data_IF_225212471525
#
_entry.id   IF_225212471525
#
_cell.length_a   1.000
_cell.length_b   1.000
_cell.length_c   1.000
_cell.angle_alpha   90.00
_cell.angle_beta   90.00
_cell.angle_gamma   90.00
#
_symmetry.space_group_name_H-M   'P 1'
#
loop_
_entity.id
_entity.type
_entity.pdbx_description
1 polymer ?
#
# COMPACT_ATOMS: atom_id res chain seq x y z
N UNK A 1 9.50 -16.06 13.53
CA UNK A 1 8.28 -15.91 12.74
C UNK A 1 8.43 -15.99 11.05
N UNK A 2 8.37 -16.64 9.92
CA UNK A 2 8.67 -16.45 8.84
C UNK A 2 7.29 -15.56 8.12
N UNK A 3 7.74 -14.38 7.40
CA UNK A 3 7.34 -13.36 6.41
C UNK A 3 6.10 -14.15 5.62
N UNK A 4 4.66 -14.00 6.06
CA UNK A 4 3.54 -14.50 5.13
C UNK A 4 2.64 -13.69 4.37
N UNK A 5 2.74 -13.58 2.97
CA UNK A 5 1.85 -12.70 2.10
C UNK A 5 0.55 -13.26 1.45
N UNK A 6 -0.25 -12.46 1.84
CA UNK A 6 -1.97 -12.80 1.07
C UNK A 6 -1.90 -11.72 0.29
N UNK A 7 -2.26 -12.11 -1.08
CA UNK A 7 -1.99 -11.37 -2.25
C UNK A 7 -3.36 -11.92 -3.14
N UNK A 8 -3.70 -11.47 -3.96
CA UNK A 8 -4.45 -11.38 -5.17
C UNK A 8 -4.22 -11.58 -6.39
N UNK A 9 -2.99 -13.02 -6.57
CA UNK A 9 -2.07 -12.55 -7.78
C UNK A 9 -2.84 -12.84 -9.39
N UNK A 10 -1.67 -12.83 -10.24
CA UNK A 10 -2.16 -13.06 -11.81
C UNK A 10 -1.68 -14.61 -11.42
N UNK A 11 -2.57 -15.33 -12.45
CA UNK A 11 -2.64 -16.75 -12.68
C UNK A 11 -2.25 -17.46 -14.48
N UNK A 12 -1.30 -17.90 -14.74
CA UNK A 12 -1.15 -18.94 -16.03
C UNK A 12 -0.94 -20.45 -15.73
N UNK A 13 -1.48 -21.04 -15.77
CA UNK A 13 -1.95 -22.59 -14.87
C UNK A 13 -2.11 -22.36 -13.65
N UNK A 14 -1.12 -23.26 -13.17
CA UNK A 14 -0.99 -23.22 -11.98
C UNK A 14 0.01 -21.97 -11.45
N UNK A 15 0.65 -21.43 -11.87
CA UNK A 15 1.80 -20.48 -12.00
C UNK A 15 1.39 -19.25 -11.32
N UNK A 16 1.78 -18.75 -9.91
CA UNK A 16 1.42 -17.32 -9.68
C UNK A 16 2.35 -16.27 -10.22
N UNK A 17 1.88 -15.43 -10.50
CA UNK A 17 2.87 -14.33 -11.06
C UNK A 17 2.48 -12.74 -10.54
N UNK A 18 2.84 -11.73 -10.36
CA UNK A 18 3.11 -10.69 -10.58
C UNK A 18 3.83 -9.08 -11.98
N UNK A 19 2.99 -8.39 -12.25
CA UNK A 19 3.33 -7.86 -13.76
C UNK A 19 4.43 -6.41 -13.06
N UNK A 20 5.15 -6.35 -13.54
CA UNK A 20 5.47 -4.57 -13.71
C UNK A 20 4.79 -3.84 -14.17
N UNK A 21 4.52 -2.63 -13.59
CA UNK A 21 3.77 -1.81 -13.70
C UNK A 21 1.99 -1.81 -12.94
N UNK A 22 2.10 -3.28 -12.56
CA UNK A 22 0.40 -3.51 -12.04
C UNK A 22 0.80 -3.21 -10.52
N UNK A 23 -0.47 -2.91 -9.85
CA UNK A 23 -0.46 -2.76 -8.13
C UNK A 23 -1.17 -3.96 -7.69
N UNK A 24 -1.31 -4.45 -6.34
CA UNK A 24 -1.42 -5.66 -5.87
C UNK A 24 -1.96 -5.49 -4.63
N UNK A 25 -2.92 -5.91 -4.01
CA UNK A 25 -3.50 -5.84 -2.60
C UNK A 25 -2.43 -6.61 -2.16
N UNK A 26 -1.70 -6.55 -0.93
CA UNK A 26 -1.53 -7.31 0.10
C UNK A 26 -2.06 -7.11 1.44
N UNK A 27 -1.90 -8.32 1.96
CA UNK A 27 -1.75 -8.47 3.25
C UNK A 27 -0.90 -9.00 3.95
N UNK A 28 -0.25 -8.70 4.75
CA UNK A 28 1.14 -9.08 5.53
C UNK A 28 1.49 -9.34 6.94
N UNK A 29 1.90 -10.57 7.16
CA UNK A 29 2.28 -10.56 8.83
C UNK A 29 3.52 -10.38 8.84
N UNK A 30 4.31 -9.47 8.54
CA UNK A 30 5.43 -9.03 9.22
C UNK A 30 6.38 -9.69 10.27
N UNK A 31 7.35 -10.09 10.29
CA UNK A 31 8.12 -10.11 11.63
C UNK A 31 8.24 -9.35 12.87
N UNK A 32 9.02 -8.18 12.25
CA UNK A 32 8.93 -6.91 12.79
C UNK A 32 7.91 -5.74 12.95
N UNK A 33 6.95 -5.70 12.05
CA UNK A 33 6.06 -4.80 12.24
C UNK A 33 4.27 -4.98 12.33
N UNK A 34 4.82 -6.23 12.78
CA UNK A 34 3.16 -7.02 12.63
C UNK A 34 2.56 -7.15 11.42
N UNK A 35 1.14 -7.02 11.71
CA UNK A 35 0.01 -6.96 10.60
C UNK A 35 0.07 -5.53 9.90
N UNK A 36 0.27 -5.74 8.33
CA UNK A 36 0.44 -5.00 7.06
C UNK A 36 -0.27 -4.84 6.24
N UNK A 37 -1.45 -3.89 5.99
CA UNK A 37 -2.32 -4.51 5.03
C UNK A 37 -2.14 -2.79 3.66
N UNK A 38 -2.44 -3.31 2.71
CA UNK A 38 -1.96 -2.05 2.01
C UNK A 38 -1.74 -2.43 -0.08
N UNK A 39 -0.99 -2.13 -0.65
CA UNK A 39 -0.83 -2.23 -2.02
C UNK A 39 0.52 -2.34 -2.18
N UNK A 40 1.31 -3.36 -2.93
CA UNK A 40 2.80 -3.64 -3.79
C UNK A 40 2.95 -3.16 -5.08
N UNK A 41 3.81 -3.09 -5.72
CA UNK A 41 4.00 -2.93 -7.09
C UNK A 41 4.46 -4.32 -7.52
N UNK A 42 4.10 -4.64 -8.33
CA UNK A 42 4.31 -6.39 -9.08
C UNK A 42 5.41 -6.14 -9.80
N UNK A 43 5.89 -7.42 -10.53
CA UNK A 43 7.17 -7.87 -11.40
C UNK A 43 8.29 -7.85 -10.60
N UNK A 44 9.64 -7.68 -11.84
CA UNK A 44 11.30 -8.27 -11.35
C UNK A 44 11.69 -7.09 -11.04
N UNK A 45 10.77 -5.28 -11.94
CA UNK A 45 11.04 -4.31 -11.54
C UNK A 45 9.94 -3.65 -10.64
N UNK A 46 10.20 -3.06 -9.68
CA UNK A 46 8.95 -2.59 -8.73
C UNK A 46 8.95 -0.90 -9.14
N UNK A 47 7.43 -0.67 -9.32
CA UNK A 47 7.72 0.85 -9.16
C UNK A 47 7.33 1.38 -8.24
N UNK A 48 7.39 2.65 -8.05
CA UNK A 48 6.64 3.31 -6.62
C UNK A 48 5.34 2.98 -6.51
N UNK A 49 4.52 3.22 -5.99
CA UNK A 49 2.97 3.13 -5.46
C UNK A 49 2.38 4.48 -5.99
N UNK A 50 3.16 5.28 -4.53
CA UNK A 50 2.74 6.37 -4.45
C UNK A 50 1.37 6.11 -3.09
N UNK A 51 0.50 6.96 -3.30
CA UNK A 51 -0.84 7.35 -2.16
C UNK A 51 -1.28 6.46 -2.59
N UNK A 52 -2.28 5.61 -2.08
CA UNK A 52 -3.14 4.47 -2.71
C UNK A 52 -4.37 5.19 -1.99
N UNK A 53 -5.63 5.15 -2.67
CA UNK A 53 -7.38 4.99 -2.24
C UNK A 53 -7.81 4.11 -2.44
N UNK A 54 -8.09 3.33 -0.94
CA UNK A 54 -8.22 2.10 -0.59
C UNK A 54 -10.04 2.18 -0.52
N UNK A 55 -10.62 0.93 -0.97
CA UNK A 55 -12.25 0.80 -0.49
C UNK A 55 -12.60 -0.32 -0.32
N UNK A 56 -13.22 -0.93 0.49
CA UNK A 56 -13.89 -1.86 0.40
C UNK A 56 -15.82 -1.84 0.08
N UNK A 57 -16.40 -2.83 -0.86
CA UNK A 57 -17.54 -2.30 -1.44
C UNK A 57 -18.13 -0.40 -1.09
N UNK A 58 -18.68 -0.24 -0.47
CA UNK A 58 -19.40 1.04 -0.44
C UNK A 58 -18.93 2.01 0.42
N UNK A 59 -17.93 1.41 1.34
CA UNK A 59 -17.00 2.36 2.56
C UNK A 59 -16.41 3.64 2.04
N UNK A 60 -16.38 4.48 2.97
CA UNK A 60 -15.62 5.65 2.13
C UNK A 60 -14.22 5.51 2.24
N UNK A 61 -13.15 6.37 0.98
CA UNK A 61 -12.51 5.61 1.01
C UNK A 61 -11.33 6.07 1.53
N UNK A 62 -10.14 5.07 2.02
CA UNK A 62 -8.81 5.50 2.99
C UNK A 62 -7.87 5.69 2.24
N UNK A 63 -7.20 6.21 2.32
CA UNK A 63 -5.79 6.73 2.11
C UNK A 63 -4.87 6.12 2.99
N UNK A 64 -4.02 5.15 2.11
CA UNK A 64 -2.73 4.53 2.49
C UNK A 64 -1.69 5.28 1.95
N UNK A 65 -0.53 5.87 2.18
CA UNK A 65 0.37 6.56 2.13
C UNK A 65 1.41 5.58 2.07
N UNK A 66 2.75 5.86 1.14
CA UNK A 66 3.57 5.10 1.73
C UNK A 66 4.24 5.29 3.07
N UNK A 67 4.28 6.70 3.38
CA UNK A 67 4.81 6.76 4.66
C UNK A 67 4.16 6.22 5.85
N UNK A 68 3.01 5.80 5.48
CA UNK A 68 2.11 5.67 7.16
C UNK A 68 2.89 3.86 7.24
N UNK A 69 3.38 3.43 5.84
CA UNK A 69 4.35 2.48 6.24
C UNK A 69 5.27 1.69 6.71
N UNK A 70 6.03 0.64 6.80
CA UNK A 70 7.59 0.65 7.55
C UNK A 70 8.76 1.18 6.35
N UNK A 71 9.09 2.30 7.68
CA UNK A 71 10.73 2.37 6.81
C UNK A 71 12.03 1.92 6.86
N UNK A 72 12.37 1.44 5.88
CA UNK A 72 13.64 0.86 5.70
C UNK A 72 14.82 1.50 6.20
N UNK A 73 15.20 1.15 7.19
CA UNK A 73 16.24 1.83 7.77
C UNK A 73 17.41 2.42 7.48
N UNK A 74 17.55 2.11 5.99
CA UNK A 74 18.76 3.15 5.61
C UNK A 74 17.96 4.63 4.95
N UNK A 75 16.84 4.62 5.22
CA UNK A 75 16.04 6.06 4.94
C UNK A 75 16.12 6.54 6.45
N UNK A 76 16.48 5.86 7.64
CA UNK A 76 16.26 6.90 8.87
C UNK A 76 17.51 7.99 9.13
N UNK A 77 18.46 7.64 8.20
CA UNK A 77 19.87 8.10 8.77
C UNK A 77 20.02 9.80 8.12
N UNK A 78 19.00 10.29 9.60
CA UNK A 78 19.59 11.79 9.65
C UNK A 78 20.84 11.91 9.41
N UNK A 79 21.39 13.34 8.59
CA UNK A 79 22.92 13.82 8.33
C UNK A 79 23.43 14.48 9.91
N UNK A 80 24.31 13.47 10.43
CA UNK A 80 24.88 13.52 11.67
C UNK A 80 25.55 14.61 11.61
N UNK A 81 25.23 15.67 12.30
CA UNK A 81 25.85 16.85 12.38
C UNK A 81 24.86 18.21 12.51
N UNK A 82 23.79 18.21 13.15
CA UNK A 82 22.97 19.31 12.95
C UNK A 82 22.03 19.35 14.11
N UNK A 83 22.54 19.50 15.46
CA UNK A 83 21.30 19.58 16.01
C UNK A 83 21.19 21.07 16.94
N UNK A 84 19.84 21.66 16.16
CA UNK A 84 19.63 23.05 16.82
C UNK A 84 19.37 23.60 18.27
N UNK A 85 19.85 24.15 18.86
CA UNK A 85 20.11 24.83 19.63
C UNK A 85 18.53 25.38 20.24
N UNK A 86 18.16 25.99 18.99
CA UNK A 86 16.69 27.04 19.35
C UNK A 86 15.75 25.68 19.04
N UNK A 87 14.19 25.77 20.02
CA UNK A 87 12.99 25.17 19.61
C UNK A 87 12.07 25.03 18.29
N UNK A 88 12.36 26.42 17.56
CA UNK A 88 11.81 26.67 16.61
C UNK A 88 12.45 26.45 15.36
N UNK A 89 14.03 26.49 15.47
CA UNK A 89 14.67 25.86 14.68
C UNK A 89 14.66 24.48 14.15
N UNK A 90 14.88 23.72 16.02
CA UNK A 90 14.09 22.10 15.89
C UNK A 90 12.87 21.58 14.98
N UNK A 91 12.04 22.54 15.52
CA UNK A 91 10.68 21.95 14.78
C UNK A 91 10.97 22.45 12.72
N UNK A 92 11.23 23.38 12.46
CA UNK A 92 11.49 23.69 11.30
C UNK A 92 12.49 22.93 10.54
N UNK A 93 13.10 22.53 10.92
CA UNK A 93 14.54 21.21 10.63
C UNK A 93 13.58 19.97 10.73
N UNK A 94 12.70 19.42 11.55
CA UNK A 94 12.03 18.47 11.56
C UNK A 94 10.88 18.58 10.65
N UNK A 95 10.71 19.44 10.01
CA UNK A 95 9.50 20.03 9.72
C UNK A 95 9.91 19.79 8.19
N UNK A 96 10.82 19.97 8.14
CA UNK A 96 11.96 20.23 6.49
C UNK A 96 11.99 18.53 6.35
N UNK A 97 12.83 17.89 6.95
CA UNK A 97 13.00 16.80 6.72
C UNK A 97 12.12 15.70 6.72
N UNK A 98 10.68 15.97 7.10
CA UNK A 98 9.38 15.10 6.85
C UNK A 98 8.86 15.23 5.84
N UNK A 99 9.05 16.32 5.44
CA UNK A 99 8.59 16.49 3.44
C UNK A 99 9.60 16.13 2.62
N UNK A 100 10.73 16.13 3.28
CA UNK A 100 12.22 15.62 2.14
C UNK A 100 11.90 14.18 2.12
N UNK A 101 11.46 13.52 3.71
CA UNK A 101 11.48 11.91 3.54
C UNK A 101 9.83 11.39 2.86
N UNK A 102 9.16 12.43 2.76
CA UNK A 102 7.74 11.57 2.14
C UNK A 102 7.59 11.70 0.25
N UNK A 103 8.42 12.75 0.15
CA UNK A 103 9.09 13.11 -1.29
C UNK A 103 10.01 12.05 -1.62
N UNK A 104 10.90 11.40 -1.04
CA UNK A 104 11.64 10.57 -1.36
C UNK A 104 10.79 9.17 -1.38
N UNK A 105 9.94 8.90 -0.12
CA UNK A 105 9.28 7.40 -0.24
C UNK A 105 8.09 7.65 -1.46
N UNK A 106 7.58 8.31 -1.55
CA UNK A 106 6.74 8.90 -2.66
C UNK A 106 7.65 8.39 -3.96
N UNK A 107 8.61 8.70 -4.20
CA UNK A 107 9.13 8.42 -5.56
C UNK A 107 10.44 7.17 -5.28
N UNK A 108 10.02 6.46 -4.38
CA UNK A 108 10.95 5.56 -4.12
C UNK A 108 10.37 4.07 -3.61
N UNK A 109 9.64 4.38 -2.76
CA UNK A 109 8.21 3.29 -2.10
C UNK A 109 7.44 2.34 -2.65
N UNK A 110 7.87 0.88 -3.36
CA UNK A 110 7.36 0.30 -4.25
C UNK A 110 6.17 -0.53 -3.39
N UNK A 111 5.64 0.05 -2.04
CA UNK A 111 4.85 -0.26 -1.22
C UNK A 111 4.24 0.90 -0.46
N UNK A 112 3.00 0.55 -0.42
CA UNK A 112 1.93 1.57 0.34
C UNK A 112 1.09 0.58 1.44
N UNK A 113 1.29 0.87 2.74
CA UNK A 113 1.16 -0.41 4.03
C UNK A 113 0.61 0.65 5.11
N UNK A 114 -1.27 0.58 5.53
CA UNK A 114 -1.35 0.85 6.79
C UNK A 114 -0.21 -0.30 7.69
N UNK A 115 -0.45 0.18 9.18
CA UNK A 115 -0.03 -0.67 9.95
C UNK A 115 -0.94 -0.49 11.45
N UNK A 116 -1.06 -1.18 12.67
CA UNK A 116 -1.19 -1.25 13.88
C UNK A 116 -2.90 -0.91 13.67
N UNK A 117 -3.58 -0.29 14.72
CA UNK A 117 -5.05 -0.14 14.09
C UNK A 117 -5.34 0.22 12.95
N UNK A 118 -4.69 1.10 12.06
CA UNK A 118 -5.23 1.00 10.58
C UNK A 118 -5.26 -0.25 9.54
N UNK A 119 -3.92 -1.20 10.44
CA UNK A 119 -4.07 -2.19 9.74
C UNK A 119 -5.04 -3.45 9.88
N UNK A 120 -5.21 -3.44 11.12
CA UNK A 120 -6.78 -3.70 11.89
C UNK A 120 -7.87 -3.49 11.06
N UNK A 121 -8.25 -2.67 11.53
CA UNK A 121 -9.80 -1.74 10.39
C UNK A 121 -9.53 -2.22 9.46
N UNK A 122 -8.45 -2.36 8.41
CA UNK A 122 -8.61 -2.35 6.67
C UNK A 122 -8.99 -3.51 6.83
N UNK A 123 -7.75 -4.85 7.58
CA UNK A 123 -8.85 -6.21 7.22
C UNK A 123 -10.06 -6.63 8.01
N UNK A 124 -10.31 -6.05 8.58
CA UNK A 124 -12.01 -6.00 9.22
C UNK A 124 -12.69 -5.85 8.04
N UNK A 125 -12.94 -4.76 7.51
CA UNK A 125 -13.26 -4.63 6.57
C UNK A 125 -13.35 -5.28 5.11
N UNK A 126 -12.03 -6.00 5.31
CA UNK A 126 -11.88 -7.02 4.05
C UNK A 126 -12.63 -8.37 3.92
N UNK A 127 -12.81 -8.32 5.75
CA UNK A 127 -13.46 -9.59 6.13
C UNK A 127 -15.27 -9.73 6.09
N UNK A 128 -15.37 -8.54 6.47
CA UNK A 128 -16.72 -8.13 6.58
C UNK A 128 -17.44 -7.66 4.39
N UNK A 129 -16.48 -7.62 4.09
CA UNK A 129 -17.04 -6.64 2.33
C UNK A 129 -17.03 -7.96 1.61
N UNK A 130 -17.51 -7.59 0.18
CA UNK A 130 -17.35 -8.48 -0.79
C UNK A 130 -16.32 -8.14 -1.85
N UNK A 131 -16.07 -6.87 -2.23
CA UNK A 131 -15.24 -6.38 -3.36
C UNK A 131 -14.52 -5.34 -2.92
N UNK A 132 -13.01 -5.35 -2.84
CA UNK A 132 -11.82 -4.45 -2.80
C UNK A 132 -11.87 -3.87 -4.13
N UNK A 133 -11.27 -2.31 -3.98
CA UNK A 133 -10.80 -1.21 -5.05
C UNK A 133 -9.86 -0.38 -4.09
N UNK A 134 -8.78 -0.61 -5.64
CA UNK A 134 -7.72 0.66 -4.98
C UNK A 134 -6.90 0.75 -5.93
N UNK A 135 -6.57 2.31 -5.58
CA UNK A 135 -6.02 2.57 -6.94
C UNK A 135 -4.60 3.44 -6.26
N UNK A 136 -3.74 3.97 -7.13
CA UNK A 136 -2.54 5.31 -6.54
C UNK A 136 -3.71 6.02 -7.23
N UNK A 137 -3.72 7.03 -6.11
CA UNK A 137 -4.12 8.46 -6.30
C UNK A 137 -3.53 9.39 -6.60
N UNK A 138 -3.32 9.43 -8.23
CA UNK A 138 -3.03 10.11 -9.30
C UNK A 138 -2.65 11.27 -8.40
N UNK A 139 -0.99 11.69 -8.43
CA UNK A 139 -1.21 12.79 -8.42
C UNK A 139 -2.29 14.04 -9.98
N UNK A 140 -3.32 14.15 -9.60
CA UNK A 140 -3.98 14.68 -10.18
C UNK A 140 -3.04 16.20 -10.91
N UNK A 141 -2.70 16.17 -12.52
CA UNK A 141 -2.07 17.74 -12.75
C UNK A 141 -3.52 18.49 -12.47
N UNK A 142 -3.41 19.51 -11.33
CA UNK A 142 -4.02 20.46 -10.81
C UNK A 142 -5.03 21.21 -11.94
N UNK A 143 -5.46 20.46 -12.92
CA UNK A 143 -5.95 20.73 -14.20
C UNK A 143 -7.36 20.09 -14.36
N UNK A 144 -7.80 19.25 -13.30
CA UNK A 144 -9.25 18.65 -13.52
C UNK A 144 -9.96 17.66 -14.05
N UNK A 145 -8.41 17.12 -15.01
CA UNK A 145 -9.10 16.20 -16.08
C UNK A 145 -8.28 14.71 -15.16
N UNK A 146 -9.57 13.69 -15.70
CA UNK A 146 -9.42 12.44 -15.04
C UNK A 146 -8.17 11.85 -16.18
N UNK A 147 -7.19 11.33 -15.37
CA UNK A 147 -6.19 10.50 -16.22
C UNK A 147 -6.31 8.68 -16.41
N UNK A 148 -6.00 8.60 -17.55
CA UNK A 148 -6.44 6.99 -18.35
C UNK A 148 -6.27 6.06 -16.84
N UNK A 149 -5.07 6.17 -15.94
CA UNK A 149 -5.05 5.22 -14.58
C UNK A 149 -5.62 5.29 -13.87
N UNK A 150 -6.96 6.44 -13.91
CA UNK A 150 -7.62 6.08 -12.69
C UNK A 150 -8.80 5.40 -12.88
N UNK A 151 -8.86 4.64 -13.87
CA UNK A 151 -10.27 3.71 -14.10
C UNK A 151 -9.53 2.28 -14.43
N UNK A 152 -8.88 2.06 -13.96
CA UNK A 152 -7.67 0.85 -13.95
C UNK A 152 -7.59 -0.10 -12.96
N UNK A 153 -8.37 -0.18 -12.11
CA UNK A 153 -8.48 -0.95 -10.70
C UNK A 153 -9.51 -1.63 -10.48
N UNK A 154 -8.68 -2.92 -9.89
CA UNK A 154 -9.92 -4.18 -10.04
C UNK A 154 -9.61 -4.99 -10.66
N UNK A 155 -9.29 -6.91 -10.76
CA UNK A 155 -9.67 -7.65 -11.41
C UNK A 155 -9.88 -6.98 -12.82
N UNK A 156 -8.98 -7.51 -14.09
CA UNK A 156 -9.59 -7.65 -15.41
C UNK A 156 -10.26 -8.46 -15.42
N UNK A 157 -11.78 -9.23 -15.83
CA UNK A 157 -12.19 -9.82 -16.76
C UNK A 157 -12.79 -10.23 -17.97
N UNK A 158 -13.47 -10.94 -18.01
CA UNK A 158 -14.04 -11.19 -19.68
C UNK A 158 -15.39 -9.94 -19.55
N UNK A 159 -16.11 -9.36 -18.50
CA UNK A 159 -17.03 -8.52 -18.43
C UNK A 159 -16.82 -7.38 -18.20
N UNK A 160 -15.39 -6.97 -18.27
CA UNK A 160 -14.84 -6.00 -18.02
C UNK A 160 -13.91 -5.38 -16.29
N UNK A 161 -13.57 -4.50 -16.04
CA UNK A 161 -12.63 -4.62 -14.94
C UNK A 161 -13.41 -4.50 -13.88
N UNK A 162 -13.73 -5.75 -12.77
CA UNK A 162 -14.50 -5.75 -11.69
C UNK A 162 -13.64 -5.39 -10.19
N UNK A 163 -14.30 -5.25 -9.18
CA UNK A 163 -13.52 -5.26 -7.55
C UNK A 163 -12.64 -7.01 -7.59
N UNK A 164 -11.49 -6.64 -6.98
CA UNK A 164 -10.62 -7.75 -6.84
C UNK A 164 -12.26 -8.73 -5.61
N UNK A 165 -12.03 -9.49 -5.65
CA UNK A 165 -13.76 -10.62 -4.93
C UNK A 165 -13.02 -10.72 -3.65
N UNK A 166 -13.88 -10.74 -2.47
CA UNK A 166 -13.42 -10.81 -0.85
C UNK A 166 -14.06 -11.77 -0.66
N UNK A 167 -13.88 -13.10 -1.24
CA UNK A 167 -14.56 -14.37 -1.12
C UNK A 167 -14.11 -15.61 0.00
N UNK A 168 -14.04 -16.68 -0.17
CA UNK A 168 -13.92 -17.55 1.13
C UNK A 168 -12.26 -17.90 0.49
N UNK A 169 -11.79 -17.98 -0.39
CA UNK A 169 -10.24 -17.41 -0.78
C UNK A 169 -9.21 -16.84 -0.09
N UNK A 170 -10.53 -15.68 0.64
CA UNK A 170 -9.30 -15.04 1.16
C UNK A 170 -9.61 -15.36 2.75
N UNK A 171 -10.37 -16.07 3.15
CA UNK A 171 -10.51 -16.47 4.55
C UNK A 171 -9.33 -17.43 4.84
N UNK A 172 -9.61 -18.38 3.91
CA UNK A 172 -8.54 -19.48 3.75
C UNK A 172 -7.03 -19.47 3.82
N UNK A 173 -6.75 -18.38 2.96
CA UNK A 173 -5.29 -17.61 3.08
C UNK A 173 -4.87 -17.11 3.99
N UNK A 174 -5.92 -15.92 4.96
CA UNK A 174 -5.62 -15.44 5.99
C UNK A 174 -5.27 -16.65 7.07
N UNK A 175 -6.08 -17.63 6.90
CA UNK A 175 -5.48 -18.78 7.81
C UNK A 175 -4.85 -19.63 7.79
N UNK A 176 -4.01 -19.67 6.83
CA UNK A 176 -2.64 -20.35 6.30
C UNK A 176 -1.50 -19.19 6.57
N UNK A 177 -1.84 -18.04 6.78
CA UNK A 177 -0.67 -17.22 7.03
C UNK A 177 -0.74 -16.39 8.48
N UNK A 178 -1.55 -17.31 9.56
CA UNK A 178 -1.97 -16.86 10.88
C UNK A 178 -2.25 -15.57 10.73
N UNK A 179 -3.39 -14.87 9.97
CA UNK A 179 -3.45 -13.93 10.22
C UNK A 179 -5.41 -13.49 10.74
N UNK A 180 -5.18 -13.54 12.16
CA UNK A 180 -6.25 -13.44 12.93
C UNK A 180 -6.93 -11.68 12.75
#
# INVERSE_FOLDING_TARGET
MSRCVVSALDYVGKTRYTRTGFLYPVIENHPQHGLLVGVSSGGRFRLPTGTILWRVDEQPFREVRPEDGPMTADMAAMPTGLTPQDPVAAKAMADAVAVSNRMILSATATSSFAMGDSARAMLAELRSGHGLLFRAKAAAADTGLPGSGMYRVGQITKDGLRPVPLDASLAAALAECHIE
#
